data_IF_742607042350
#
_entry.id   IF_742607042350
#
_cell.length_a   1.000
_cell.length_b   1.000
_cell.length_c   1.000
_cell.angle_alpha   90.00
_cell.angle_beta   90.00
_cell.angle_gamma   90.00
#
_symmetry.space_group_name_H-M   'P 1'
#
loop_
_entity.id
_entity.type
_entity.pdbx_description
1 polymer ?
#
# COMPACT_ATOMS: atom_id res chain seq x y z
N UNK A 1 -11.36 -22.46 -13.62
CA UNK A 1 -9.92 -22.84 -12.93
C UNK A 1 -9.50 -21.44 -12.37
N UNK A 2 -9.42 -21.51 -10.64
CA UNK A 2 -9.46 -19.41 -10.06
C UNK A 2 -8.52 -20.21 -9.46
N UNK A 3 -7.95 -19.06 -9.72
CA UNK A 3 -6.32 -18.77 -9.57
C UNK A 3 -5.89 -18.07 -8.51
N UNK A 4 -6.23 -18.00 -6.91
CA UNK A 4 -6.22 -17.27 -5.62
C UNK A 4 -4.94 -16.80 -5.33
N UNK A 5 -4.64 -15.34 -6.39
CA UNK A 5 -2.77 -15.00 -6.04
C UNK A 5 -2.65 -14.07 -4.82
N UNK A 6 -2.82 -14.59 -4.09
CA UNK A 6 -2.04 -13.53 -2.67
C UNK A 6 -1.09 -13.06 -2.97
N UNK A 7 -1.27 -11.69 -2.87
CA UNK A 7 -0.03 -10.80 -2.71
C UNK A 7 0.36 -10.39 -1.73
N UNK A 8 1.43 -10.69 -0.95
CA UNK A 8 1.94 -10.25 0.61
C UNK A 8 2.50 -8.93 0.63
N UNK A 9 2.73 -8.00 1.60
CA UNK A 9 3.62 -6.58 1.31
C UNK A 9 4.23 -7.53 2.86
N UNK A 10 5.75 -7.25 2.92
CA UNK A 10 6.78 -7.53 3.57
C UNK A 10 7.48 -6.80 3.71
N UNK A 11 8.02 -5.74 4.95
CA UNK A 11 8.64 -4.86 5.26
C UNK A 11 9.90 -5.43 5.72
N UNK A 12 11.49 -5.28 5.25
CA UNK A 12 12.52 -6.04 5.90
C UNK A 12 13.21 -4.98 5.32
N UNK A 13 14.51 -4.66 6.29
CA UNK A 13 15.97 -4.33 5.61
C UNK A 13 17.03 -5.87 4.97
N UNK A 14 17.56 -5.37 3.97
CA UNK A 14 18.49 -5.97 2.36
C UNK A 14 19.08 -7.63 3.11
N UNK A 15 18.78 -8.63 2.72
CA UNK A 15 19.42 -9.07 2.20
C UNK A 15 19.34 -9.86 0.97
N UNK A 16 19.74 -9.64 -0.23
CA UNK A 16 19.42 -10.46 -1.46
C UNK A 16 19.18 -11.53 -1.85
N UNK A 17 18.27 -12.14 -1.88
CA UNK A 17 17.99 -13.70 -2.59
C UNK A 17 17.83 -13.78 -3.98
N UNK A 18 18.54 -13.71 -4.79
CA UNK A 18 18.73 -13.82 -6.35
C UNK A 18 17.76 -14.67 -6.75
N UNK A 19 16.60 -14.94 -6.70
CA UNK A 19 15.71 -15.64 -7.64
C UNK A 19 14.98 -15.33 -9.09
N UNK A 20 15.58 -16.52 -9.88
CA UNK A 20 14.71 -15.76 -11.42
C UNK A 20 13.16 -16.55 -11.75
N UNK A 21 12.64 -15.34 -10.78
CA UNK A 21 11.35 -15.06 -10.47
C UNK A 21 11.15 -13.62 -11.09
N UNK A 22 10.71 -13.37 -12.15
CA UNK A 22 10.81 -12.05 -12.80
C UNK A 22 9.34 -11.26 -11.99
N UNK A 23 8.56 -12.36 -11.58
CA UNK A 23 7.52 -11.63 -10.85
C UNK A 23 7.46 -11.86 -9.49
N UNK A 24 7.79 -11.18 -8.19
CA UNK A 24 7.80 -11.47 -6.67
C UNK A 24 6.40 -11.57 -6.49
N UNK A 25 5.89 -12.16 -5.74
CA UNK A 25 4.65 -12.07 -5.18
C UNK A 25 4.25 -11.35 -4.06
N UNK A 26 5.05 -10.00 -3.93
CA UNK A 26 4.89 -8.90 -2.60
C UNK A 26 6.04 -7.76 -3.17
N UNK A 27 4.83 -6.78 -2.50
CA UNK A 27 5.82 -5.71 -3.09
C UNK A 27 6.50 -5.40 -1.47
N UNK A 28 7.39 -4.61 -0.88
CA UNK A 28 8.01 -3.66 0.10
C UNK A 28 6.96 -2.67 0.18
N UNK A 29 7.02 -2.30 1.55
CA UNK A 29 6.48 -1.08 1.89
C UNK A 29 7.43 -0.48 3.20
N UNK A 30 8.04 0.67 2.92
CA UNK A 30 9.09 1.31 2.97
C UNK A 30 7.98 2.30 4.22
N UNK A 31 8.51 2.50 5.51
CA UNK A 31 7.85 3.87 6.00
C UNK A 31 9.14 4.83 7.10
N UNK A 32 9.00 5.64 6.53
CA UNK A 32 10.30 6.65 7.16
C UNK A 32 9.54 7.66 7.79
N UNK A 33 9.92 8.36 9.02
CA UNK A 33 9.99 9.53 10.15
C UNK A 33 10.98 10.54 10.10
N UNK A 34 11.02 11.86 10.72
CA UNK A 34 11.72 12.46 11.26
C UNK A 34 12.56 11.76 12.50
N UNK A 35 13.46 11.82 12.60
CA UNK A 35 14.15 11.36 13.99
C UNK A 35 13.37 11.96 15.78
N UNK A 36 12.63 13.08 15.62
CA UNK A 36 12.18 13.35 16.40
C UNK A 36 10.63 12.63 16.38
N UNK A 37 10.36 12.13 15.52
CA UNK A 37 9.20 11.35 15.73
C UNK A 37 9.18 9.72 16.40
N UNK A 38 10.09 9.28 16.42
CA UNK A 38 10.53 8.01 16.46
C UNK A 38 9.76 7.03 17.09
N UNK A 39 9.76 7.66 18.29
CA UNK A 39 8.67 7.40 19.88
C UNK A 39 7.16 7.33 19.58
N UNK A 40 7.02 8.15 18.49
CA UNK A 40 5.76 8.25 18.57
C UNK A 40 5.40 7.31 17.56
N UNK A 41 5.73 6.77 16.83
CA UNK A 41 5.88 5.40 15.52
C UNK A 41 6.68 4.06 16.60
N UNK A 42 6.62 4.34 17.51
CA UNK A 42 7.58 2.62 17.58
C UNK A 42 6.60 1.64 17.61
N UNK A 43 5.55 1.51 17.81
CA UNK A 43 4.22 0.42 17.24
C UNK A 43 4.94 0.09 15.86
N UNK A 44 5.11 0.59 15.14
CA UNK A 44 5.36 0.30 13.47
C UNK A 44 6.95 0.04 13.35
N UNK A 45 7.99 0.47 13.99
CA UNK A 45 9.06 0.04 14.15
C UNK A 45 9.08 -1.22 14.89
N UNK A 46 8.26 -1.54 15.74
CA UNK A 46 8.05 -2.54 16.29
C UNK A 46 7.57 -3.87 15.66
N UNK A 47 6.75 -3.54 14.67
CA UNK A 47 6.96 -4.21 13.48
C UNK A 47 7.10 -4.75 12.25
N UNK A 48 8.29 -3.93 12.08
CA UNK A 48 9.35 -4.76 10.69
C UNK A 48 9.61 -5.88 11.01
N UNK A 49 9.21 -6.39 9.13
CA UNK A 49 9.28 -8.01 9.47
C UNK A 49 7.79 -8.31 9.21
N UNK A 50 6.79 -7.38 9.81
CA UNK A 50 5.09 -7.56 9.52
C UNK A 50 4.82 -7.98 7.68
N UNK A 51 3.76 -8.76 8.07
CA UNK A 51 3.45 -8.85 6.46
C UNK A 51 1.78 -8.90 6.32
N UNK A 52 1.64 -8.04 5.34
CA UNK A 52 0.22 -7.64 5.16
C UNK A 52 -0.02 -8.26 3.88
N UNK A 53 -1.71 -8.87 3.93
CA UNK A 53 -2.00 -9.71 2.54
C UNK A 53 -3.33 -8.94 2.14
N UNK A 54 -3.54 -8.76 0.75
CA UNK A 54 -4.69 -8.67 0.13
C UNK A 54 -4.92 -8.74 -0.53
N UNK A 55 -6.29 -8.57 -1.13
CA UNK A 55 -7.07 -9.53 -2.30
C UNK A 55 -6.49 -8.73 -3.65
N UNK A 56 -5.80 -9.64 -4.63
CA UNK A 56 -5.23 -8.99 -5.48
C UNK A 56 -6.45 -8.52 -6.84
N UNK A 57 -5.72 -7.35 -7.07
CA UNK A 57 -7.23 -6.20 -7.80
C UNK A 57 -6.85 -6.60 -9.05
N UNK A 58 -7.60 -6.74 -10.15
CA UNK A 58 -7.81 -6.86 -11.84
C UNK A 58 -6.59 -6.04 -12.47
N UNK A 59 -6.94 -4.42 -11.80
CA UNK A 59 -6.25 -3.68 -12.09
C UNK A 59 -5.17 -3.91 -12.35
N UNK A 60 -3.97 -3.71 -12.91
CA UNK A 60 -2.36 -3.43 -12.37
C UNK A 60 -2.06 -2.57 -11.98
N UNK A 61 -1.24 -2.93 -10.82
CA UNK A 61 -0.29 -1.90 -10.18
C UNK A 61 -1.08 -1.15 -8.89
N UNK A 62 -2.37 -1.69 -8.35
CA UNK A 62 -3.49 -1.50 -7.82
C UNK A 62 -3.15 -1.43 -6.71
N UNK A 63 -2.17 -0.83 -5.62
CA UNK A 63 -2.03 -1.23 -4.26
C UNK A 63 -3.29 -0.99 -3.46
N UNK A 64 -3.91 -1.88 -1.88
CA UNK A 64 -4.01 -2.03 -1.51
C UNK A 64 -4.12 -0.19 -0.89
N UNK A 65 -5.22 -0.02 -0.24
CA UNK A 65 -5.21 1.23 0.80
C UNK A 65 -4.38 1.24 1.81
N UNK A 66 -3.39 2.29 2.19
CA UNK A 66 -2.43 2.12 3.23
C UNK A 66 -2.89 2.69 4.49
N UNK A 67 -4.18 3.43 4.51
CA UNK A 67 -4.66 3.94 5.70
C UNK A 67 -5.22 2.89 6.45
N UNK A 68 -5.73 1.81 6.78
CA UNK A 68 -6.13 1.02 6.90
C UNK A 68 -5.13 0.29 8.07
N UNK A 69 -4.04 -0.41 7.11
CA UNK A 69 -2.94 -0.62 7.81
C UNK A 69 -2.35 0.61 8.65
N UNK A 70 -2.12 1.55 8.76
CA UNK A 70 -1.59 2.73 9.66
C UNK A 70 -2.55 2.71 10.82
N UNK A 71 -3.46 2.46 11.05
CA UNK A 71 -4.63 2.71 11.78
C UNK A 71 -4.64 1.19 12.59
N UNK A 72 -4.22 0.38 11.79
CA UNK A 72 -3.88 -1.20 12.98
C UNK A 72 -2.85 -0.88 13.77
N UNK A 73 -1.74 0.03 13.73
CA UNK A 73 -0.58 0.91 14.46
C UNK A 73 -1.00 2.20 15.63
N UNK A 74 -1.94 2.24 15.43
CA UNK A 74 -2.60 3.55 16.02
C UNK A 74 -2.45 5.16 15.65
N UNK A 75 -1.91 4.96 14.05
CA UNK A 75 -1.30 6.10 12.75
C UNK A 75 -2.88 6.70 12.58
N UNK A 76 -3.30 7.41 12.55
CA UNK A 76 -4.03 8.38 11.81
C UNK A 76 -4.04 9.16 11.16
N UNK A 77 -3.70 9.30 9.64
CA UNK A 77 -2.71 10.42 9.12
C UNK A 77 -3.74 11.28 8.58
N UNK A 78 -3.76 12.57 8.98
CA UNK A 78 -4.60 13.74 8.73
C UNK A 78 -4.12 14.56 7.88
N UNK A 79 -4.90 14.88 6.69
CA UNK A 79 -4.25 15.72 5.74
C UNK A 79 -3.33 15.37 4.85
N UNK A 80 -3.11 13.89 4.36
CA UNK A 80 -2.31 13.72 3.34
C UNK A 80 -1.94 13.99 2.61
N UNK A 81 -0.61 13.87 1.71
CA UNK A 81 -0.63 14.18 -0.01
C UNK A 81 -0.28 12.22 -0.38
N UNK A 82 -0.75 12.23 -1.45
CA UNK A 82 -0.34 10.84 -2.32
C UNK A 82 -0.33 11.49 -3.71
N UNK A 83 0.98 10.90 -4.00
CA UNK A 83 1.52 11.16 -5.19
C UNK A 83 1.34 10.19 -6.07
N UNK A 84 1.25 10.36 -7.56
CA UNK A 84 0.82 9.28 -8.62
C UNK A 84 -0.17 8.45 -7.99
N UNK A 85 -1.21 8.79 -7.38
CA UNK A 85 -2.59 8.60 -6.47
C UNK A 85 -3.48 8.07 -8.08
N UNK A 86 -4.46 7.13 -8.13
CA UNK A 86 -5.07 6.64 -8.61
C UNK A 86 -6.48 6.67 -8.65
N UNK A 87 -6.92 6.76 -6.99
CA UNK A 87 -7.87 7.05 -6.73
C UNK A 87 -8.07 8.36 -5.93
N UNK A 88 -9.06 8.36 -5.15
CA UNK A 88 -9.30 9.47 -3.98
C UNK A 88 -9.48 8.62 -2.49
N UNK A 89 -8.64 9.19 -2.12
CA UNK A 89 -8.64 8.91 -0.35
C UNK A 89 -9.57 10.14 0.64
N UNK A 90 -10.42 9.68 1.54
CA UNK A 90 -10.30 10.44 2.14
C UNK A 90 -9.44 11.50 3.11
N UNK A 91 -9.32 12.71 3.11
CA UNK A 91 -8.56 13.25 3.77
C UNK A 91 -7.01 13.29 3.20
N UNK A 92 -7.64 13.45 1.86
CA UNK A 92 -6.03 13.04 1.47
C UNK A 92 -5.88 13.62 -0.26
N UNK A 93 -4.51 14.52 -0.15
CA UNK A 93 -4.93 15.41 -1.64
C UNK A 93 -4.26 13.91 -2.69
N UNK A 94 -4.56 14.17 -3.28
CA UNK A 94 -4.41 12.84 -4.16
C UNK A 94 -3.70 13.69 -5.43
N UNK A 95 -2.73 13.69 -5.97
CA UNK A 95 -1.71 14.22 -6.84
C UNK A 95 -1.86 12.87 -8.34
N UNK A 96 -2.21 12.66 -9.30
CA UNK A 96 -1.95 11.78 -10.53
C UNK A 96 -2.96 11.96 -11.67
N UNK A 97 -2.91 11.55 -12.53
CA UNK A 97 -3.62 11.36 -13.83
C UNK A 97 -4.50 10.64 -14.19
N UNK A 98 -4.94 9.42 -13.21
CA UNK A 98 -5.98 8.56 -13.31
C UNK A 98 -6.77 9.01 -11.86
N UNK A 99 -6.59 9.57 -10.83
CA UNK A 99 -7.79 9.65 -9.57
C UNK A 99 -8.71 9.85 -10.48
N UNK A 100 -9.79 10.76 -10.41
CA UNK A 100 -10.92 11.52 -11.51
C UNK A 100 -10.86 10.54 -12.19
N UNK A 101 -10.26 9.79 -13.21
CA UNK A 101 -10.77 9.10 -14.31
C UNK A 101 -11.89 7.54 -14.21
N UNK A 102 -11.05 6.98 -12.90
CA UNK A 102 -11.14 5.89 -12.04
C UNK A 102 -12.55 6.31 -10.71
N UNK A 103 -13.17 7.69 -11.17
CA UNK A 103 -13.91 7.91 -10.08
C UNK A 103 -15.65 7.31 -11.27
N UNK A 104 -15.63 7.21 -12.39
CA UNK A 104 -16.73 6.96 -12.90
C UNK A 104 -17.63 5.71 -12.74
N UNK A 105 -19.02 5.74 -12.20
CA UNK A 105 -19.56 4.66 -11.60
C UNK A 105 -19.67 3.39 -13.11
N UNK A 106 -19.35 3.77 -14.02
CA UNK A 106 -19.43 3.06 -15.46
C UNK A 106 -17.83 2.22 -15.50
N UNK A 107 -17.15 2.60 -15.02
CA UNK A 107 -15.59 1.45 -14.42
C UNK A 107 -16.39 0.84 -13.35
N UNK A 108 -17.47 0.69 -12.74
CA UNK A 108 -17.69 -0.27 -11.70
C UNK A 108 -18.75 -1.43 -12.40
N UNK A 109 -19.21 -0.93 -13.76
CA UNK A 109 -20.39 -1.67 -13.98
C UNK A 109 -20.25 -2.41 -15.44
N UNK A 110 -18.47 -2.37 -15.82
CA UNK A 110 -18.01 -3.51 -16.96
C UNK A 110 -17.31 -4.50 -15.98
N UNK A 111 -17.44 -4.94 -15.06
CA UNK A 111 -16.42 -5.55 -14.55
C UNK A 111 -16.46 -7.45 -14.32
#
# INVERSE_FOLDING_TARGET
>A
MVGVCHKHVRLSLEQSFKREFHKIPYEKLVLASRAEYRDQYASITAADGKVFSSVPMALPSRKPPIVPILNSFGVEPKWCLELFARCLQPNTVSVGFEPLLLQSASCFTHA
#
